data_IF_660565817695
#
_entry.id   IF_660565817695
#
_cell.length_a   1.000
_cell.length_b   1.000
_cell.length_c   1.000
_cell.angle_alpha   90.00
_cell.angle_beta   90.00
_cell.angle_gamma   90.00
#
_symmetry.space_group_name_H-M   'P 1'
#
loop_
_entity.id
_entity.type
_entity.pdbx_description
1 polymer ?
#
# COMPACT_ATOMS: atom_id res chain seq x y z
N UNK A 1 21.43 4.48 -26.65
CA UNK A 1 22.73 4.24 -27.70
C UNK A 1 23.15 5.84 -28.36
N UNK A 2 23.84 6.05 -27.64
CA UNK A 2 24.81 6.57 -27.93
C UNK A 2 27.01 7.10 -27.47
N UNK A 3 27.46 6.57 -28.50
CA UNK A 3 28.66 6.28 -28.29
C UNK A 3 29.13 7.37 -28.52
N UNK A 4 30.57 7.64 -27.46
CA UNK A 4 31.34 8.77 -27.37
C UNK A 4 32.76 8.14 -27.66
N UNK A 5 33.04 8.62 -28.43
CA UNK A 5 34.64 8.25 -28.92
C UNK A 5 35.82 8.49 -28.28
N UNK A 6 36.77 7.65 -28.12
CA UNK A 6 37.83 7.64 -27.11
C UNK A 6 38.64 8.72 -28.37
N UNK A 7 39.67 9.59 -27.57
CA UNK A 7 40.53 10.48 -28.07
C UNK A 7 41.74 9.76 -26.98
N UNK A 8 43.13 8.92 -27.65
CA UNK A 8 44.36 9.15 -27.12
C UNK A 8 45.25 10.09 -27.14
N UNK A 9 46.11 10.78 -26.27
CA UNK A 9 47.30 11.70 -26.80
C UNK A 9 48.17 11.54 -25.56
N UNK A 10 49.19 11.05 -25.86
CA UNK A 10 50.85 10.70 -24.94
C UNK A 10 51.15 11.54 -25.44
N UNK A 11 51.87 12.36 -24.10
CA UNK A 11 53.41 13.30 -24.42
C UNK A 11 54.40 12.17 -24.02
N UNK A 12 55.29 12.34 -24.74
CA UNK A 12 57.07 12.21 -24.94
C UNK A 12 57.95 12.56 -23.32
N UNK A 13 58.28 11.06 -23.40
CA UNK A 13 59.42 11.23 -22.59
C UNK A 13 60.47 12.52 -22.47
N UNK A 14 60.66 13.12 -21.66
CA UNK A 14 62.04 13.77 -20.86
C UNK A 14 63.38 13.37 -20.60
N UNK A 15 63.83 12.76 -20.72
CA UNK A 15 64.82 12.00 -19.85
C UNK A 15 65.56 12.87 -19.46
N UNK A 16 66.27 13.54 -18.57
CA UNK A 16 66.75 14.22 -18.24
C UNK A 16 67.53 13.61 -17.11
N UNK A 17 69.06 13.00 -17.31
CA UNK A 17 70.09 12.77 -16.66
C UNK A 17 70.48 13.55 -15.85
N UNK A 18 70.38 13.68 -14.52
CA UNK A 18 70.66 14.82 -13.65
C UNK A 18 71.58 14.18 -13.14
N UNK A 19 73.23 13.99 -13.33
CA UNK A 19 74.23 13.33 -12.04
C UNK A 19 74.22 14.17 -10.71
N UNK A 20 73.83 13.57 -9.80
CA UNK A 20 73.44 13.29 -8.58
C UNK A 20 75.02 13.34 -7.92
N UNK A 21 75.61 14.13 -7.80
CA UNK A 21 76.50 14.45 -6.68
C UNK A 21 76.30 14.26 -5.30
N UNK A 22 76.71 12.66 -4.77
CA UNK A 22 76.59 11.99 -3.43
C UNK A 22 77.01 13.24 -2.14
N UNK A 23 75.58 14.13 -1.81
CA UNK A 23 75.89 14.23 -0.61
C UNK A 23 75.10 13.30 0.77
N UNK A 24 75.79 12.97 1.34
CA UNK A 24 75.36 12.26 2.38
C UNK A 24 74.26 12.58 3.54
N UNK A 25 72.94 12.34 3.05
CA UNK A 25 72.25 13.44 3.95
C UNK A 25 72.01 12.48 5.39
N UNK A 26 72.97 13.16 6.27
CA UNK A 26 72.64 12.79 7.40
C UNK A 26 70.76 12.83 8.09
N UNK A 27 70.22 11.88 7.92
CA UNK A 27 68.65 11.88 8.59
C UNK A 27 69.15 11.31 9.96
N UNK A 28 68.47 12.89 10.52
CA UNK A 28 68.42 12.86 11.78
C UNK A 28 67.08 11.81 12.55
N UNK A 29 67.63 10.99 13.63
CA UNK A 29 66.41 10.21 14.08
C UNK A 29 65.14 11.04 14.40
N UNK A 30 65.49 12.11 14.73
CA UNK A 30 64.04 13.07 15.07
C UNK A 30 63.08 13.42 14.20
N UNK A 31 63.39 13.30 12.48
CA UNK A 31 62.71 13.48 11.55
C UNK A 31 61.95 12.33 11.55
N UNK A 32 62.09 10.78 11.85
CA UNK A 32 61.20 9.57 11.52
C UNK A 32 60.07 9.59 12.77
N UNK A 33 60.13 10.06 14.41
CA UNK A 33 59.15 10.44 14.93
C UNK A 33 58.23 11.42 14.53
N UNK A 34 58.41 12.30 13.47
CA UNK A 34 57.51 13.31 13.08
C UNK A 34 56.35 13.02 11.90
N UNK A 35 56.98 12.02 11.11
CA UNK A 35 56.63 11.27 9.88
C UNK A 35 55.61 10.40 10.55
N UNK A 36 55.79 9.35 11.59
CA UNK A 36 54.94 8.47 12.19
C UNK A 36 53.75 9.28 13.04
N UNK A 37 54.07 10.71 13.44
CA UNK A 37 53.15 11.71 14.12
C UNK A 37 52.14 12.16 13.13
N UNK A 38 52.38 12.61 12.09
CA UNK A 38 51.84 13.14 11.06
C UNK A 38 51.05 11.82 10.07
N UNK A 39 51.03 11.03 9.89
CA UNK A 39 50.39 9.81 9.54
C UNK A 39 49.11 9.37 10.34
N UNK A 40 49.41 9.15 11.63
CA UNK A 40 48.21 8.92 12.81
C UNK A 40 47.40 9.74 12.67
N UNK A 41 47.93 11.41 12.36
CA UNK A 41 46.85 12.55 12.21
C UNK A 41 45.66 12.21 11.10
N UNK A 42 46.78 12.06 9.85
CA UNK A 42 45.98 11.51 8.97
C UNK A 42 44.36 10.66 9.03
N UNK A 43 45.22 9.39 9.81
CA UNK A 43 43.97 8.39 9.63
C UNK A 43 42.85 9.09 10.98
N UNK A 44 43.00 9.91 11.71
CA UNK A 44 42.05 10.30 12.72
C UNK A 44 41.14 10.81 11.67
N UNK A 45 41.95 12.05 11.41
CA UNK A 45 40.94 13.13 9.94
C UNK A 45 40.16 11.49 9.29
N UNK A 46 40.57 10.71 8.33
CA UNK A 46 39.31 9.97 7.49
C UNK A 46 38.53 9.18 8.52
N UNK A 47 38.90 8.64 10.31
CA UNK A 47 37.74 8.47 10.62
C UNK A 47 37.01 9.50 11.57
N UNK A 48 37.05 10.57 11.38
CA UNK A 48 36.28 11.56 11.95
C UNK A 48 35.60 11.74 10.54
N UNK A 49 36.13 11.71 9.25
CA UNK A 49 34.92 12.23 8.23
C UNK A 49 33.97 11.21 7.61
N UNK A 50 34.87 9.74 8.20
CA UNK A 50 33.78 8.83 8.02
C UNK A 50 32.68 8.70 9.08
N UNK A 51 32.74 9.05 10.65
CA UNK A 51 31.51 9.57 11.49
C UNK A 51 30.69 10.56 10.94
N UNK A 52 31.16 11.59 10.33
CA UNK A 52 30.52 12.69 10.05
C UNK A 52 29.29 12.32 8.63
N UNK A 53 30.07 11.53 7.94
CA UNK A 53 29.55 10.93 6.55
C UNK A 53 28.23 9.76 7.06
N UNK A 54 28.78 9.02 8.21
CA UNK A 54 27.65 8.13 8.59
C UNK A 54 26.14 9.04 9.36
N UNK A 55 26.61 10.48 10.22
CA UNK A 55 25.93 11.10 10.82
C UNK A 55 24.88 11.64 9.41
N UNK A 56 25.86 12.11 8.68
CA UNK A 56 24.70 12.50 7.31
C UNK A 56 23.77 11.22 6.49
N UNK A 57 23.99 9.91 6.87
CA UNK A 57 23.60 9.09 6.47
C UNK A 57 24.30 8.57 4.81
N UNK A 58 25.21 9.54 4.60
CA UNK A 58 25.98 8.99 3.10
C UNK A 58 27.10 7.87 3.84
N UNK A 59 26.47 6.70 4.07
CA UNK A 59 27.21 5.31 3.98
C UNK A 59 28.32 4.99 3.09
N UNK A 60 27.91 5.39 1.84
CA UNK A 60 28.64 4.95 0.44
C UNK A 60 30.41 5.48 0.96
N UNK A 61 29.88 6.98 0.93
CA UNK A 61 31.10 7.51 1.53
C UNK A 61 31.93 7.48 2.95
N UNK A 62 31.18 7.21 3.74
CA UNK A 62 32.06 6.93 4.95
C UNK A 62 32.20 5.63 5.05
N UNK A 63 32.22 4.70 4.12
CA UNK A 63 32.68 3.38 4.19
C UNK A 63 33.76 3.68 3.54
N UNK A 64 34.14 4.56 2.23
CA UNK A 64 35.40 4.95 1.51
C UNK A 64 35.96 5.32 2.09
N UNK A 65 36.27 6.24 3.24
CA UNK A 65 36.55 7.13 4.45
C UNK A 65 37.52 6.26 5.46
N UNK A 66 36.84 5.30 5.83
CA UNK A 66 36.92 4.11 6.32
C UNK A 66 38.03 3.08 5.91
N UNK A 67 37.92 2.68 4.35
CA UNK A 67 38.64 1.97 4.07
C UNK A 67 40.02 2.53 3.51
N UNK A 68 40.35 3.60 3.49
CA UNK A 68 41.02 4.79 3.28
C UNK A 68 42.12 4.74 4.82
N UNK A 69 41.36 4.83 5.46
CA UNK A 69 41.90 4.45 7.13
C UNK A 69 42.03 3.41 7.54
N UNK A 70 41.73 2.22 6.84
CA UNK A 70 42.60 0.86 7.67
C UNK A 70 43.46 0.38 6.38
N UNK A 71 44.05 0.97 5.38
CA UNK A 71 44.73 1.42 4.30
C UNK A 71 46.29 1.80 5.27
N UNK A 72 45.65 2.80 6.60
CA UNK A 72 47.30 3.45 6.64
C UNK A 72 46.90 2.54 8.26
N UNK A 73 46.02 1.94 8.58
CA UNK A 73 46.46 1.20 9.93
C UNK A 73 47.07 1.27 11.33
N UNK A 74 47.36 2.52 11.36
CA UNK A 74 47.90 2.79 13.27
C UNK A 74 47.30 2.01 14.25
N UNK A 75 45.78 2.44 14.20
CA UNK A 75 45.00 2.18 15.42
C UNK A 75 43.62 1.27 15.02
N UNK A 76 44.01 -0.18 15.36
CA UNK A 76 42.52 -0.99 14.72
C UNK A 76 41.31 -0.79 15.95
N UNK A 77 41.79 -0.54 17.19
CA UNK A 77 40.35 0.10 17.98
C UNK A 77 39.98 1.29 17.64
N UNK A 78 40.32 2.21 16.92
CA UNK A 78 39.90 3.48 16.41
C UNK A 78 38.83 3.40 15.03
N UNK A 79 39.45 2.02 14.69
CA UNK A 79 38.48 1.47 13.09
C UNK A 79 37.30 0.83 13.75
N UNK A 80 37.45 -0.07 14.60
CA UNK A 80 36.51 -0.56 15.44
C UNK A 80 35.31 -0.15 16.03
N UNK A 81 36.22 0.97 16.56
CA UNK A 81 34.76 2.10 17.01
C UNK A 81 34.44 2.79 15.99
N UNK A 82 34.64 3.07 15.14
CA UNK A 82 34.00 3.79 13.86
C UNK A 82 33.29 2.74 12.93
N UNK A 83 33.34 1.65 12.96
CA UNK A 83 32.55 0.94 11.96
C UNK A 83 31.26 0.60 13.58
N UNK A 84 31.02 0.76 14.48
CA UNK A 84 30.20 0.72 15.53
C UNK A 84 29.29 1.71 15.29
N UNK A 85 30.11 3.14 15.10
CA UNK A 85 29.36 4.33 14.92
C UNK A 85 28.46 4.18 13.89
N UNK A 86 29.16 3.79 12.61
CA UNK A 86 28.52 3.29 11.11
C UNK A 86 27.43 2.99 11.08
N UNK A 87 27.50 1.33 11.95
CA UNK A 87 26.34 0.45 12.20
C UNK A 87 25.32 0.53 12.90
N UNK A 88 25.08 2.00 13.82
CA UNK A 88 24.24 2.42 15.15
C UNK A 88 23.80 3.40 14.14
N UNK A 89 24.46 4.27 13.08
CA UNK A 89 23.86 5.23 12.40
C UNK A 89 22.71 4.32 11.17
N UNK A 90 23.13 3.53 10.84
CA UNK A 90 22.37 2.48 9.56
C UNK A 90 21.34 2.05 10.44
N UNK A 91 20.99 1.85 11.40
CA UNK A 91 20.15 1.13 12.30
C UNK A 91 19.37 1.98 12.07
N UNK A 92 19.63 3.05 12.91
CA UNK A 92 18.77 4.56 13.30
C UNK A 92 18.28 4.66 11.92
N UNK A 93 18.89 4.95 10.56
CA UNK A 93 18.66 5.43 9.24
C UNK A 93 17.27 3.95 8.76
N UNK A 94 17.36 2.89 9.32
CA UNK A 94 16.48 2.01 8.67
C UNK A 94 15.00 1.85 9.68
N UNK A 95 14.86 2.01 10.37
CA UNK A 95 14.24 2.74 11.54
C UNK A 95 13.57 4.11 11.09
N UNK A 96 14.14 5.04 10.73
CA UNK A 96 13.31 5.99 10.14
C UNK A 96 12.65 6.03 8.55
N UNK A 97 13.12 5.43 7.71
CA UNK A 97 12.65 5.09 7.16
C UNK A 97 11.24 3.90 7.17
N UNK A 98 11.41 3.37 8.08
CA UNK A 98 10.37 2.28 8.51
C UNK A 98 9.05 3.35 9.07
N UNK A 99 9.62 4.26 10.18
CA UNK A 99 8.32 4.76 10.49
C UNK A 99 7.77 6.51 9.21
N UNK A 100 8.35 6.45 8.37
CA UNK A 100 7.51 6.57 7.24
C UNK A 100 7.16 6.20 6.45
N UNK A 101 7.35 5.00 6.31
CA UNK A 101 6.57 3.93 5.50
C UNK A 101 4.85 3.69 6.28
N UNK A 102 5.06 3.72 7.61
CA UNK A 102 3.95 3.23 8.38
C UNK A 102 3.25 3.94 8.71
N UNK A 103 3.94 5.75 8.66
CA UNK A 103 2.96 6.57 8.64
C UNK A 103 1.90 7.27 7.08
N UNK A 104 2.45 6.95 6.42
CA UNK A 104 2.31 7.39 4.57
C UNK A 104 0.97 6.06 4.83
N UNK A 105 1.09 5.04 4.94
CA UNK A 105 0.32 3.60 5.04
C UNK A 105 -0.94 4.24 6.48
N UNK A 106 -0.51 4.60 6.97
CA UNK A 106 -1.57 4.92 7.77
C UNK A 106 -2.63 6.08 7.71
N UNK A 107 -1.83 7.45 6.73
CA UNK A 107 -2.63 8.31 6.00
C UNK A 107 -3.59 7.80 4.77
N UNK A 108 -2.99 6.69 4.00
CA UNK A 108 -3.90 5.92 3.45
C UNK A 108 -4.91 5.40 3.27
N UNK A 109 -4.80 4.84 4.48
CA UNK A 109 -5.88 3.57 5.08
C UNK A 109 -7.43 5.05 5.72
N UNK A 110 -6.69 5.99 6.51
CA UNK A 110 -7.63 7.13 7.32
C UNK A 110 -8.42 7.82 5.72
N UNK A 111 -7.47 8.25 4.57
CA UNK A 111 -7.89 8.99 3.37
C UNK A 111 -9.13 7.55 2.65
N UNK A 112 -9.10 6.52 2.86
CA UNK A 112 -9.87 5.44 2.50
C UNK A 112 -11.51 5.45 2.88
N UNK A 113 -11.03 5.33 4.32
CA UNK A 113 -11.99 5.18 5.60
C UNK A 113 -12.93 6.49 4.54
N UNK A 114 -12.32 7.84 4.82
CA UNK A 114 -12.96 9.01 4.78
C UNK A 114 -13.58 8.84 3.40
N UNK A 115 -13.14 8.70 2.78
CA UNK A 115 -13.59 8.24 1.57
C UNK A 115 -15.03 7.19 1.50
N UNK A 116 -14.69 6.48 2.09
CA UNK A 116 -16.19 4.72 2.07
C UNK A 116 -17.56 5.89 3.14
N UNK A 117 -16.67 6.32 3.90
CA UNK A 117 -17.75 7.45 5.04
C UNK A 117 -18.48 8.20 3.94
N UNK A 118 -17.91 8.98 3.09
CA UNK A 118 -18.28 9.59 2.18
C UNK A 118 -19.01 9.48 1.63
N UNK A 119 -18.82 8.39 1.01
CA UNK A 119 -19.72 7.72 0.05
C UNK A 119 -21.37 7.13 0.62
N UNK A 120 -21.33 6.47 1.82
CA UNK A 120 -22.60 5.88 2.77
C UNK A 120 -23.02 7.25 2.79
N UNK A 121 -23.10 8.80 3.16
CA UNK A 121 -23.31 9.60 3.48
C UNK A 121 -24.47 10.29 2.14
N UNK A 122 -23.59 10.08 0.94
CA UNK A 122 -24.73 9.87 -0.03
C UNK A 122 -26.06 9.02 -0.27
N UNK A 123 -25.44 7.40 0.15
CA UNK A 123 -26.58 6.42 0.10
C UNK A 123 -27.19 6.89 1.11
N UNK A 124 -27.23 7.93 2.03
CA UNK A 124 -27.70 7.63 3.30
C UNK A 124 -28.74 8.98 3.34
N UNK A 125 -28.43 9.87 2.87
CA UNK A 125 -28.51 11.22 2.44
C UNK A 125 -30.26 11.89 1.54
N UNK A 126 -30.78 10.83 1.36
CA UNK A 126 -32.15 10.90 0.70
C UNK A 126 -33.24 10.66 1.60
N UNK A 127 -33.32 11.42 3.00
CA UNK A 127 -34.29 11.30 3.79
C UNK A 127 -34.85 12.29 3.77
N UNK A 128 -35.91 12.55 2.38
CA UNK A 128 -36.86 14.08 2.41
C UNK A 128 -37.86 13.26 1.87
N UNK A 129 -38.77 13.15 3.13
CA UNK A 129 -39.85 12.93 3.32
C UNK A 129 -41.15 12.60 2.01
N UNK A 130 -40.60 11.89 1.01
CA UNK A 130 -41.52 11.14 -0.17
C UNK A 130 -41.62 9.81 0.30
N UNK A 131 -42.97 9.24 0.20
CA UNK A 131 -42.75 7.86 0.79
C UNK A 131 -41.84 7.37 -0.99
N UNK A 132 -40.89 6.13 -0.51
CA UNK A 132 -40.19 5.24 -1.79
C UNK A 132 -41.01 5.34 -2.98
N UNK A 133 -40.73 6.18 -4.32
CA UNK A 133 -41.19 5.58 -5.20
C UNK A 133 -41.39 4.15 -5.81
N UNK A 134 -40.80 3.34 -5.27
CA UNK A 134 -40.42 1.97 -5.32
C UNK A 134 -40.15 0.94 -3.78
N UNK A 135 -40.09 -0.17 -3.98
CA UNK A 135 -39.74 -1.10 -2.92
C UNK A 135 -39.16 -2.10 -3.58
N UNK A 136 -37.63 -2.27 -2.72
CA UNK A 136 -37.03 -2.89 -3.46
C UNK A 136 -37.03 -4.69 -2.86
N UNK A 137 -37.18 -5.41 -3.54
CA UNK A 137 -37.79 -6.83 -3.39
C UNK A 137 -35.88 -7.70 -3.35
N UNK A 138 -35.44 -8.14 -1.88
CA UNK A 138 -34.26 -8.97 -2.29
C UNK A 138 -34.99 -10.41 -1.81
N UNK A 139 -35.01 -11.90 -2.54
CA UNK A 139 -34.54 -12.95 -2.45
C UNK A 139 -33.31 -13.35 -1.73
N UNK A 140 -34.02 -14.61 -0.84
CA UNK A 140 -32.96 -15.06 0.07
C UNK A 140 -33.30 -16.59 0.14
N UNK A 141 -32.26 -17.91 -0.12
CA UNK A 141 -32.61 -19.05 -0.13
C UNK A 141 -31.77 -19.28 1.75
N UNK A 142 -32.14 -20.10 2.61
CA UNK A 142 -31.88 -20.44 3.99
C UNK A 142 -31.96 -21.86 3.16
N UNK A 143 -30.51 -22.02 2.99
CA UNK A 143 -30.00 -23.33 2.86
C UNK A 143 -28.69 -23.76 2.87
N UNK A 144 -27.78 -24.28 2.66
CA UNK A 144 -26.25 -24.67 2.83
C UNK A 144 -26.07 -24.53 1.19
N UNK A 145 -25.52 -23.49 0.89
CA UNK A 145 -24.53 -23.37 -0.17
C UNK A 145 -25.70 -23.15 -1.47
N UNK A 146 -26.62 -22.47 -1.31
CA UNK A 146 -27.99 -22.05 -2.20
C UNK A 146 -28.08 -20.70 -2.24
N UNK A 147 -27.44 -20.17 -3.46
CA UNK A 147 -27.59 -18.60 -3.91
C UNK A 147 -28.92 -18.63 -4.86
N UNK A 148 -29.55 -17.79 -4.24
CA UNK A 148 -30.83 -16.97 -4.97
C UNK A 148 -30.35 -16.64 -6.60
N UNK A 149 -31.27 -16.56 -7.40
CA UNK A 149 -30.96 -16.26 -8.75
C UNK A 149 -32.62 -15.99 -9.47
N UNK A 150 -32.47 -15.28 -10.71
CA UNK A 150 -33.42 -15.14 -11.34
C UNK A 150 -34.81 -14.55 -10.44
N UNK A 151 -35.17 -13.62 -9.70
CA UNK A 151 -36.18 -13.22 -8.99
C UNK A 151 -36.87 -12.61 -10.30
N UNK A 152 -38.41 -13.22 -10.13
CA UNK A 152 -39.08 -12.66 -10.55
C UNK A 152 -40.38 -12.15 -9.90
N UNK A 153 -41.34 -11.12 -9.87
CA UNK A 153 -42.12 -10.67 -9.41
C UNK A 153 -42.91 -10.24 -10.64
N UNK A 154 -44.66 -11.15 -10.22
CA UNK A 154 -45.79 -10.26 -11.14
C UNK A 154 -46.31 -9.47 -10.23
N UNK A 155 -47.57 -8.66 -10.69
CA UNK A 155 -48.48 -8.17 -9.71
C UNK A 155 -48.77 -6.80 -10.12
N UNK A 156 -49.47 -5.44 -9.83
CA UNK A 156 -50.22 -4.63 -10.24
C UNK A 156 -48.97 -3.54 -10.67
N UNK A 157 -47.82 -3.69 -10.24
CA UNK A 157 -47.12 -2.49 -10.59
C UNK A 157 -46.23 -3.30 -11.21
N UNK A 158 -44.98 -2.87 -12.23
CA UNK A 158 -43.38 -3.67 -12.79
C UNK A 158 -42.50 -3.52 -11.99
N UNK A 159 -41.79 -4.54 -12.00
CA UNK A 159 -40.95 -5.05 -11.37
C UNK A 159 -39.78 -5.32 -12.43
N UNK A 160 -38.70 -4.56 -11.72
CA UNK A 160 -37.52 -4.93 -12.67
C UNK A 160 -36.33 -5.00 -11.83
N UNK A 161 -35.99 -6.42 -12.25
CA UNK A 161 -34.75 -6.71 -11.80
C UNK A 161 -33.36 -6.11 -12.01
N UNK A 162 -32.08 -6.16 -10.85
CA UNK A 162 -31.53 -4.99 -10.67
C UNK A 162 -30.08 -5.31 -11.84
N UNK A 163 -30.38 -6.82 -12.08
CA UNK A 163 -29.28 -6.67 -13.54
C UNK A 163 -29.75 -8.08 -13.86
N UNK A 164 -29.42 -8.66 -15.35
CA UNK A 164 -29.97 -10.01 -15.65
C UNK A 164 -29.16 -11.12 -14.67
N UNK A 165 -30.87 -12.18 -13.93
CA UNK A 165 -30.31 -13.03 -13.62
C UNK A 165 -30.11 -12.59 -11.83
N UNK A 166 -30.79 -11.32 -11.54
CA UNK A 166 -30.16 -10.84 -10.39
C UNK A 166 -31.51 -11.69 -8.80
N UNK A 167 -30.84 -11.65 -8.10
CA UNK A 167 -31.87 -12.09 -6.47
C UNK A 167 -32.63 -10.75 -5.73
N UNK A 168 -32.53 -9.68 -7.08
CA UNK A 168 -33.14 -8.73 -6.36
C UNK A 168 -33.51 -8.12 -7.47
N UNK A 169 -34.57 -6.98 -7.03
CA UNK A 169 -34.68 -5.63 -7.67
C UNK A 169 -35.40 -4.80 -7.39
N UNK A 170 -36.63 -4.04 -8.22
CA UNK A 170 -37.08 -3.17 -7.34
C UNK A 170 -39.19 -3.08 -8.28
N UNK A 171 -39.90 -2.88 -7.31
CA UNK A 171 -41.22 -2.69 -7.80
C UNK A 171 -41.59 -0.86 -7.57
N UNK A 172 -41.84 -0.50 -8.68
CA UNK A 172 -41.92 0.68 -8.68
C UNK A 172 -43.50 1.26 -8.93
N UNK A 173 -43.72 2.40 -8.43
CA UNK A 173 -45.08 2.48 -7.95
C UNK A 173 -45.85 3.23 -9.99
N UNK A 174 -46.51 2.32 -10.01
CA UNK A 174 -47.70 2.95 -11.39
C UNK A 174 -48.07 4.05 -11.16
N UNK A 175 -49.03 4.29 -12.50
CA UNK A 175 -49.93 5.01 -12.42
C UNK A 175 -51.02 5.58 -11.51
N UNK A 176 -51.32 4.40 -10.45
CA UNK A 176 -52.31 4.17 -9.11
C UNK A 176 -51.53 5.36 -8.01
N UNK A 177 -50.30 5.55 -8.31
CA UNK A 177 -49.48 6.18 -7.04
C UNK A 177 -49.27 5.24 -5.91
N UNK A 178 -49.40 3.79 -5.93
CA UNK A 178 -48.94 3.24 -4.86
C UNK A 178 -48.74 1.80 -5.46
N UNK A 179 -47.27 1.25 -4.23
CA UNK A 179 -47.15 -0.19 -4.58
C UNK A 179 -47.67 -1.09 -3.62
N UNK A 180 -48.29 -0.98 -2.58
CA UNK A 180 -49.29 -1.67 -2.43
C UNK A 180 -50.13 -2.49 -3.09
N UNK A 181 -50.40 -3.98 -2.65
CA UNK A 181 -50.95 -4.74 -2.90
C UNK A 181 -50.52 -5.73 -3.37
N UNK A 182 -51.05 -7.32 -3.69
CA UNK A 182 -50.47 -8.78 -3.81
C UNK A 182 -50.10 -9.10 -5.06
N UNK A 183 -48.84 -9.41 -4.76
CA UNK A 183 -47.66 -9.68 -6.03
C UNK A 183 -47.51 -11.14 -5.35
N UNK A 184 -47.09 -11.97 -6.82
CA UNK A 184 -46.80 -13.33 -6.78
C UNK A 184 -45.43 -13.18 -7.37
N UNK A 185 -44.30 -14.09 -6.69
CA UNK A 185 -42.90 -14.26 -6.94
C UNK A 185 -42.38 -15.59 -7.48
N UNK A 186 -41.20 -15.61 -8.26
CA UNK A 186 -40.84 -17.05 -8.80
C UNK A 186 -39.24 -16.51 -8.32
N UNK A 187 -38.62 -17.56 -7.76
CA UNK A 187 -37.31 -17.31 -7.63
C UNK A 187 -36.91 -18.82 -7.95
N UNK A 188 -35.08 -18.98 -8.92
CA UNK A 188 -34.45 -19.62 -8.94
C UNK A 188 -32.87 -20.22 -7.97
N UNK A 189 -32.29 -21.05 -7.59
CA UNK A 189 -31.52 -21.10 -7.28
C UNK A 189 -30.20 -21.36 -7.49
N UNK A 190 -29.20 -21.08 -7.85
CA UNK A 190 -28.20 -20.49 -9.14
C UNK A 190 -27.40 -22.05 -9.50
N UNK A 191 -27.82 -23.02 -9.01
CA UNK A 191 -27.44 -24.77 -9.46
C UNK A 191 -29.16 -25.05 -10.25
N UNK A 192 -29.73 -24.30 -10.30
CA UNK A 192 -31.47 -24.26 -11.29
C UNK A 192 -31.98 -25.77 -10.33
N UNK A 193 -31.52 -25.92 -8.96
CA UNK A 193 -32.69 -27.29 -8.90
C UNK A 193 -33.56 -27.03 -8.30
N UNK A 194 -33.42 -25.84 -7.36
CA UNK A 194 -35.23 -25.48 -6.76
C UNK A 194 -35.24 -23.95 -6.72
N UNK A 195 -36.85 -24.01 -7.67
CA UNK A 195 -37.63 -23.27 -8.23
C UNK A 195 -38.67 -23.31 -7.32
N UNK A 196 -38.81 -22.08 -6.54
CA UNK A 196 -39.86 -22.01 -5.40
C UNK A 196 -40.60 -20.68 -5.91
N UNK A 197 -42.07 -20.79 -5.57
CA UNK A 197 -43.17 -19.27 -6.05
C UNK A 197 -44.14 -19.27 -4.61
N UNK A 198 -44.74 -17.87 -4.78
CA UNK A 198 -45.88 -18.32 -3.72
C UNK A 198 -46.12 -16.39 -3.83
N UNK A 199 -46.71 -16.00 -2.90
CA UNK A 199 -47.48 -14.63 -3.10
C UNK A 199 -46.97 -13.46 -1.96
N UNK A 200 -47.09 -12.51 -1.86
CA UNK A 200 -46.97 -11.51 -0.64
C UNK A 200 -47.52 -10.48 -1.35
N UNK A 201 -47.64 -9.62 0.24
CA UNK A 201 -48.72 -8.57 0.25
C UNK A 201 -47.62 -7.39 0.77
N UNK A 202 -47.24 -6.07 -0.03
CA UNK A 202 -47.12 -5.12 0.03
C UNK A 202 -48.07 -3.77 0.45
N UNK A 203 -47.62 -3.86 1.76
CA UNK A 203 -48.02 -2.19 2.39
C UNK A 203 -47.08 -1.25 1.37
N UNK A 204 -48.16 -0.09 1.94
CA UNK A 204 -47.93 1.52 1.48
C UNK A 204 -46.31 2.09 1.20
N UNK A 205 -46.07 1.45 3.04
CA UNK A 205 -44.88 2.18 3.77
C UNK A 205 -43.65 1.45 3.69
N UNK A 206 -43.63 0.58 3.21
CA UNK A 206 -42.15 -0.32 3.14
C UNK A 206 -41.12 0.18 2.01
N UNK A 207 -40.23 0.31 2.20
CA UNK A 207 -39.22 0.45 1.08
C UNK A 207 -38.28 -0.58 1.01
N UNK A 208 -38.48 -2.01 1.79
CA UNK A 208 -38.20 -2.71 1.52
C UNK A 208 -38.52 -4.28 1.53
N UNK A 209 -38.90 -5.11 0.80
CA UNK A 209 -39.37 -6.64 1.21
C UNK A 209 -38.36 -7.70 0.97
N UNK A 210 -38.22 -8.58 1.96
CA UNK A 210 -37.08 -9.94 1.77
C UNK A 210 -38.43 -10.92 1.38
N UNK A 211 -37.61 -11.71 0.55
CA UNK A 211 -38.32 -12.85 0.31
C UNK A 211 -37.79 -13.80 0.79
N UNK A 212 -37.80 -14.75 1.80
CA UNK A 212 -36.73 -15.95 2.52
C UNK A 212 -37.92 -16.63 2.34
N UNK A 213 -37.05 -18.34 1.44
CA UNK A 213 -37.39 -19.55 1.25
C UNK A 213 -36.35 -20.32 1.90
N UNK A 214 -36.58 -21.60 2.09
CA UNK A 214 -36.17 -22.60 2.50
C UNK A 214 -36.07 -23.61 1.00
N UNK A 215 -34.88 -24.66 0.84
CA UNK A 215 -34.75 -25.48 0.20
C UNK A 215 -36.24 -25.94 -0.89
N UNK A 216 -37.60 -26.39 0.53
CA UNK A 216 -38.36 -27.11 0.16
C UNK A 216 -39.45 -26.22 -0.13
N UNK A 217 -38.86 -25.04 -0.04
CA UNK A 217 -40.18 -23.52 -0.40
C UNK A 217 -40.84 -23.50 -0.17
N UNK A 218 -40.58 -23.63 1.66
CA UNK A 218 -41.18 -23.12 2.93
C UNK A 218 -40.88 -21.97 3.16
N UNK A 219 -41.85 -20.98 3.12
CA UNK A 219 -41.19 -19.83 4.30
C UNK A 219 -40.54 -19.72 5.14
N UNK A 220 -39.35 -18.97 5.11
CA UNK A 220 -38.20 -18.82 6.20
C UNK A 220 -38.34 -17.86 7.04
N UNK A 221 -39.52 -17.07 7.01
CA UNK A 221 -39.52 -15.52 7.60
C UNK A 221 -39.53 -14.18 6.44
N UNK A 222 -40.30 -14.48 5.33
CA UNK A 222 -40.03 -13.50 4.44
C UNK A 222 -41.25 -12.31 4.89
N UNK A 223 -40.62 -10.84 5.15
CA UNK A 223 -41.37 -9.49 5.03
C UNK A 223 -41.08 -8.73 4.54
N UNK A 224 -41.26 -7.18 5.16
CA UNK A 224 -41.23 -6.12 5.15
C UNK A 224 -40.32 -5.32 6.56
N UNK A 225 -39.78 -4.57 5.78
CA UNK A 225 -38.14 -3.79 6.49
C UNK A 225 -37.77 -2.55 6.31
#
# INVERSE_FOLDING_TARGET
MRSLLAHYTLPAIMLHCLLISGQSFAFSLDDMDKLDQLDRMDQQELLELAKQAAKSWNFSKANGYLEQARNKAYSPDAIKATEQVIASSRRDYEAEQQRKRDEAERQRREEEARRLAAQQQQYSGGSSGGGSDYVLIDSEFVCHLCLARDLSVSGPNTFEPSWNHAPSGSIFKGYSGSVAGTYSYSVRTDDNRHYCSGSFRLSSSTQRYTIRVYGDCGDAGSGEW
#
